data_IF_323042482585
#
_entry.id   IF_323042482585
#
_cell.length_a   1.000
_cell.length_b   1.000
_cell.length_c   1.000
_cell.angle_alpha   90.00
_cell.angle_beta   90.00
_cell.angle_gamma   90.00
#
_symmetry.space_group_name_H-M   'P 1'
#
loop_
_entity.id
_entity.type
_entity.pdbx_description
1 polymer ?
#
# COMPACT_ATOMS: atom_id res chain seq x y z
N UNK A 1 11.23 4.18 51.28
CA UNK A 1 10.79 3.77 49.97
C UNK A 1 12.01 3.40 48.98
N UNK A 2 12.26 2.12 48.93
CA UNK A 2 13.38 1.81 47.46
C UNK A 2 12.33 2.33 46.20
N UNK A 3 13.25 3.49 45.36
CA UNK A 3 13.01 4.06 44.17
C UNK A 3 13.19 3.01 43.01
N UNK A 4 11.90 2.35 42.57
CA UNK A 4 11.90 1.37 41.64
C UNK A 4 12.63 2.03 40.21
N UNK A 5 13.91 2.26 39.66
CA UNK A 5 14.42 2.79 38.89
C UNK A 5 13.64 2.42 37.48
N UNK A 6 12.78 3.28 36.54
CA UNK A 6 11.87 2.86 35.62
C UNK A 6 13.22 2.51 34.31
N UNK A 7 13.30 0.64 34.21
CA UNK A 7 13.65 0.12 32.89
C UNK A 7 13.11 0.47 31.76
N UNK A 8 14.53 1.32 31.07
CA UNK A 8 13.96 1.93 29.55
C UNK A 8 13.62 0.51 28.93
N UNK A 9 13.41 1.23 27.86
CA UNK A 9 12.07 0.38 26.20
C UNK A 9 13.96 -0.71 25.71
N UNK A 10 14.83 -0.11 25.65
CA UNK A 10 16.28 -0.94 25.51
C UNK A 10 15.99 -1.95 26.50
N UNK A 11 16.43 -1.53 27.99
CA UNK A 11 16.74 -2.64 29.04
C UNK A 11 15.74 -3.75 28.97
N UNK A 12 14.39 -3.36 28.82
CA UNK A 12 13.00 -4.07 28.45
C UNK A 12 12.82 -5.38 27.40
N UNK A 13 12.93 -4.71 25.77
CA UNK A 13 13.13 -5.44 24.89
C UNK A 13 14.26 -5.70 24.49
N UNK A 14 15.38 -5.00 24.24
CA UNK A 14 16.62 -5.42 23.82
C UNK A 14 18.06 -6.42 24.34
N UNK A 15 17.82 -6.65 25.57
CA UNK A 15 18.27 -6.93 26.50
C UNK A 15 18.11 -8.97 26.29
N UNK A 16 16.76 -9.02 26.15
CA UNK A 16 16.10 -10.48 25.75
C UNK A 16 16.52 -11.03 24.70
N UNK A 17 16.90 -12.23 24.51
CA UNK A 17 17.08 -12.55 23.10
C UNK A 17 15.60 -13.26 22.22
N UNK A 18 14.98 -13.54 23.33
CA UNK A 18 13.46 -14.46 23.04
C UNK A 18 12.43 -13.08 22.05
N UNK A 19 12.76 -11.82 22.02
CA UNK A 19 12.32 -10.36 22.01
C UNK A 19 12.57 -10.28 20.29
N UNK A 20 13.23 -10.84 19.91
CA UNK A 20 14.38 -10.36 18.24
C UNK A 20 13.26 -11.17 17.60
N UNK A 21 12.69 -11.69 17.58
CA UNK A 21 11.84 -12.81 16.60
C UNK A 21 10.10 -11.87 16.75
N UNK A 22 9.74 -11.28 17.64
CA UNK A 22 8.50 -10.24 18.25
C UNK A 22 9.27 -8.67 17.55
N UNK A 23 10.09 -8.24 17.61
CA UNK A 23 10.61 -6.98 16.92
C UNK A 23 10.56 -7.44 15.71
N UNK A 24 11.01 -8.19 15.40
CA UNK A 24 10.94 -8.78 13.35
C UNK A 24 9.95 -8.34 12.97
N UNK A 25 8.84 -9.43 13.63
CA UNK A 25 7.95 -9.20 12.71
C UNK A 25 7.27 -7.79 12.93
N UNK A 26 6.71 -6.97 14.20
CA UNK A 26 6.78 -5.45 14.01
C UNK A 26 7.05 -4.70 13.08
N UNK A 27 8.32 -4.74 12.94
CA UNK A 27 9.47 -4.46 11.83
C UNK A 27 8.95 -4.38 10.50
N UNK A 28 8.51 -6.00 10.31
CA UNK A 28 8.12 -6.31 8.78
C UNK A 28 6.77 -5.63 8.65
N UNK A 29 5.81 -5.88 9.33
CA UNK A 29 4.43 -5.27 9.38
C UNK A 29 4.56 -3.52 9.21
N UNK A 30 5.26 -3.22 10.11
CA UNK A 30 5.49 -1.72 9.71
C UNK A 30 6.34 -1.24 8.08
N UNK A 31 7.13 -1.72 8.02
CA UNK A 31 8.08 -1.80 6.39
C UNK A 31 7.12 -2.31 5.04
N UNK A 32 6.25 -3.13 5.46
CA UNK A 32 5.15 -3.90 4.52
C UNK A 32 4.07 -2.80 4.30
N UNK A 33 3.42 -2.46 5.58
CA UNK A 33 2.27 -1.17 5.63
C UNK A 33 2.80 0.18 5.14
N UNK A 34 3.77 0.84 5.58
CA UNK A 34 4.56 1.94 5.00
C UNK A 34 4.98 1.78 3.69
N UNK A 35 5.36 0.79 3.25
CA UNK A 35 5.96 0.28 1.88
C UNK A 35 4.75 0.34 0.64
N UNK A 36 3.26 0.22 1.40
CA UNK A 36 2.20 -0.17 0.52
C UNK A 36 1.73 0.92 0.45
N UNK A 37 1.39 1.76 1.37
CA UNK A 37 1.14 2.93 1.64
C UNK A 37 1.30 4.11 0.70
N UNK A 38 3.11 4.11 0.61
CA UNK A 38 3.66 5.12 0.19
C UNK A 38 4.04 4.96 -1.33
N UNK A 39 3.58 3.60 -2.01
CA UNK A 39 3.52 2.97 -3.16
C UNK A 39 1.96 3.19 -3.82
N UNK A 40 1.20 3.05 -2.91
CA UNK A 40 -0.04 3.97 -3.50
C UNK A 40 0.07 5.47 -3.95
N UNK A 41 -0.01 5.74 -2.97
CA UNK A 41 -0.05 7.52 -2.96
C UNK A 41 0.88 7.78 -4.07
N UNK A 42 1.86 7.24 -4.24
CA UNK A 42 2.81 7.56 -5.44
C UNK A 42 2.57 7.49 -6.70
N UNK A 43 2.13 6.20 -6.92
CA UNK A 43 1.58 5.95 -8.40
C UNK A 43 0.14 5.67 -8.42
N UNK A 44 -0.66 6.21 -7.48
CA UNK A 44 -2.64 6.22 -7.87
C UNK A 44 -2.51 7.03 -8.64
N UNK A 45 -3.30 7.45 -9.40
CA UNK A 45 -4.08 8.23 -10.56
C UNK A 45 -4.42 9.23 -10.04
N UNK A 46 -5.15 9.26 -8.57
CA UNK A 46 -6.34 9.85 -7.84
C UNK A 46 -5.31 10.67 -7.09
N UNK A 47 -4.12 10.20 -6.59
CA UNK A 47 -2.78 11.00 -5.35
C UNK A 47 -2.36 12.25 -6.49
N UNK A 48 -2.60 13.04 -6.61
CA UNK A 48 -1.56 14.17 -6.98
C UNK A 48 -0.40 14.82 -6.59
N UNK A 49 0.98 13.92 -5.82
CA UNK A 49 1.84 14.06 -5.11
C UNK A 49 2.78 15.06 -6.05
N UNK A 50 3.05 14.49 -7.46
CA UNK A 50 4.15 15.31 -8.25
C UNK A 50 3.44 16.78 -8.53
N UNK A 51 4.75 17.47 -8.73
CA UNK A 51 5.02 18.67 -9.22
C UNK A 51 3.99 19.14 -10.74
N UNK A 52 4.04 18.22 -11.38
CA UNK A 52 3.57 18.30 -12.61
C UNK A 52 1.86 17.85 -12.47
N UNK A 53 1.67 17.44 -11.95
CA UNK A 53 -0.14 17.08 -11.47
C UNK A 53 -0.48 17.32 -10.49
N UNK A 54 0.21 17.93 -9.65
CA UNK A 54 -0.81 18.85 -8.20
C UNK A 54 -1.50 19.70 -7.99
N UNK A 55 -1.35 20.57 -9.47
CA UNK A 55 -2.41 21.58 -9.74
C UNK A 55 -3.32 21.38 -10.60
N UNK A 56 -3.59 20.08 -11.50
CA UNK A 56 -4.37 19.78 -11.90
C UNK A 56 -5.78 18.93 -11.15
N UNK A 57 -7.48 19.29 -11.28
CA UNK A 57 -8.23 18.76 -10.90
C UNK A 57 -8.50 17.58 -10.95
N UNK A 58 -8.60 16.94 -12.39
CA UNK A 58 -8.80 16.21 -13.19
C UNK A 58 -7.47 14.56 -13.34
N UNK A 59 -8.10 13.63 -12.96
CA UNK A 59 -7.32 12.28 -13.20
C UNK A 59 -6.94 12.48 -14.47
N UNK A 60 -5.84 12.12 -14.69
CA UNK A 60 -4.68 11.82 -16.59
C UNK A 60 -5.22 10.42 -16.84
N UNK A 61 -5.80 10.38 -17.86
CA UNK A 61 -6.12 9.09 -18.42
C UNK A 61 -4.86 7.67 -18.70
N UNK A 62 -3.66 8.45 -19.38
CA UNK A 62 -2.43 8.19 -19.13
C UNK A 62 -1.75 7.26 -18.18
N UNK A 63 -2.19 8.00 -16.43
CA UNK A 63 -1.48 7.22 -15.58
C UNK A 63 -2.83 6.27 -15.26
N UNK A 64 -4.13 6.52 -15.44
CA UNK A 64 -4.81 5.19 -14.82
C UNK A 64 -4.62 4.23 -15.87
N UNK A 65 -3.95 4.71 -17.22
CA UNK A 65 -3.54 3.30 -18.31
C UNK A 65 -2.36 2.69 -17.60
N UNK A 66 -1.60 3.35 -17.13
CA UNK A 66 -0.11 2.84 -16.31
C UNK A 66 -0.59 2.21 -15.45
N UNK A 67 -1.10 2.95 -14.69
CA UNK A 67 -1.39 2.29 -13.06
C UNK A 67 -2.47 0.62 -13.23
N UNK A 68 -3.55 0.78 -14.22
CA UNK A 68 -4.20 -0.52 -14.51
C UNK A 68 -3.76 -1.18 -15.18
N UNK A 69 -2.26 -1.40 -16.28
CA UNK A 69 -1.85 -2.19 -17.12
C UNK A 69 -1.21 -3.22 -16.60
N UNK A 70 -1.17 -3.79 -15.35
CA UNK A 70 -0.74 -4.41 -14.56
C UNK A 70 -1.60 -5.31 -13.79
N UNK A 71 -2.72 -4.56 -13.63
CA UNK A 71 -3.90 -5.18 -13.13
C UNK A 71 -4.84 -6.04 -13.97
N UNK A 72 -4.92 -5.69 -14.80
CA UNK A 72 -5.97 -6.00 -16.00
C UNK A 72 -5.83 -7.61 -15.46
N UNK A 73 -5.22 -8.68 -15.81
CA UNK A 73 -5.00 -10.19 -15.10
C UNK A 73 -5.35 -10.38 -13.78
N UNK A 74 -5.16 -10.29 -12.99
CA UNK A 74 -5.90 -10.11 -12.11
C UNK A 74 -7.46 -10.19 -11.56
N UNK A 75 -7.69 -8.85 -12.29
CA UNK A 75 -8.96 -8.30 -12.08
C UNK A 75 -10.10 -9.34 -12.82
N UNK A 76 -9.57 -9.70 -14.28
CA UNK A 76 -10.26 -10.44 -15.34
C UNK A 76 -10.01 -12.10 -15.17
N UNK A 77 -8.80 -12.42 -13.47
CA UNK A 77 -8.97 -13.94 -13.16
C UNK A 77 -10.49 -14.77 -13.37
N UNK A 78 -11.05 -14.39 -12.93
CA UNK A 78 -12.60 -14.96 -12.42
C UNK A 78 -13.67 -13.84 -12.75
N UNK A 79 -14.53 -14.79 -13.42
CA UNK A 79 -16.06 -13.79 -14.22
C UNK A 79 -16.48 -13.15 -12.49
N UNK A 80 -16.58 -11.71 -13.02
CA UNK A 80 -17.14 -10.84 -12.20
C UNK A 80 -18.57 -10.38 -13.00
N UNK A 81 -19.35 -9.47 -12.11
CA UNK A 81 -20.63 -8.87 -13.34
C UNK A 81 -20.22 -7.49 -14.04
N UNK A 82 -18.80 -7.01 -13.59
CA UNK A 82 -18.21 -6.07 -14.32
C UNK A 82 -17.71 -6.61 -15.45
N UNK A 83 -16.78 -7.15 -15.51
CA UNK A 83 -16.35 -7.89 -16.26
C UNK A 83 -17.27 -8.64 -17.60
N UNK A 84 -18.58 -9.33 -17.53
CA UNK A 84 -19.51 -9.54 -18.33
C UNK A 84 -20.48 -8.36 -18.45
N UNK A 85 -20.55 -7.22 -18.30
CA UNK A 85 -21.35 -6.03 -18.27
C UNK A 85 -20.26 -5.12 -19.42
N UNK A 86 -19.01 -5.49 -18.91
CA UNK A 86 -18.10 -4.69 -20.14
C UNK A 86 -18.43 -5.47 -21.67
N UNK A 87 -17.83 -6.96 -21.38
CA UNK A 87 -18.34 -7.92 -22.70
C UNK A 87 -19.59 -7.36 -23.61
N UNK A 88 -21.00 -7.35 -22.72
CA UNK A 88 -22.12 -7.36 -23.38
C UNK A 88 -22.19 -5.71 -24.30
N UNK A 89 -21.36 -5.13 -23.71
CA UNK A 89 -21.34 -3.36 -24.53
C UNK A 89 -19.80 -3.34 -25.25
N UNK A 90 -19.80 -4.13 -25.31
CA UNK A 90 -18.14 -4.22 -26.40
C UNK A 90 -17.45 -3.11 -25.74
N UNK A 91 -17.64 -2.95 -24.82
CA UNK A 91 -16.51 -1.57 -23.96
C UNK A 91 -15.01 -2.29 -23.98
N UNK A 92 -13.99 -1.65 -24.72
CA UNK A 92 -12.79 -2.23 -24.31
C UNK A 92 -12.71 -2.15 -22.90
N UNK A 93 -12.44 -2.85 -21.73
CA UNK A 93 -11.68 -2.85 -20.38
C UNK A 93 -11.01 -1.96 -20.27
N UNK A 94 -10.86 -1.03 -18.98
CA UNK A 94 -10.06 -0.21 -18.66
C UNK A 94 -8.34 -0.69 -19.00
#
# INVERSE_FOLDING_TARGET
>A
MASRKATTFAQAWLRDTAAYPIIAVIGGALCLTAFSSARYLAASPEVHFNKANRGNPVISEENVKGWNSHRKGIRNWSENKINQHQKEKGLQGF
#
